data_IF_944457190298
#
_entry.id   IF_944457190298
#
_cell.length_a   1.000
_cell.length_b   1.000
_cell.length_c   1.000
_cell.angle_alpha   90.00
_cell.angle_beta   90.00
_cell.angle_gamma   90.00
#
_symmetry.space_group_name_H-M   'P 1'
#
loop_
_entity.id
_entity.type
_entity.pdbx_description
1 polymer ?
#
# COMPACT_ATOMS: atom_id res chain seq x y z
N UNK A 1 30.35 4.59 -22.75
CA UNK A 1 28.16 3.81 -23.01
C UNK A 1 27.79 4.81 -23.30
N UNK A 2 27.23 5.12 -24.73
CA UNK A 2 26.53 6.47 -24.83
C UNK A 2 25.18 6.33 -24.86
N UNK A 3 24.04 5.67 -23.90
CA UNK A 3 22.87 6.08 -23.61
C UNK A 3 22.89 5.81 -21.98
N UNK A 4 23.73 5.87 -21.00
CA UNK A 4 23.82 5.37 -20.04
C UNK A 4 23.17 6.70 -18.98
N UNK A 5 22.31 7.15 -19.08
CA UNK A 5 21.79 7.28 -18.01
C UNK A 5 22.60 7.15 -16.38
N UNK A 6 22.87 7.41 -15.80
CA UNK A 6 23.73 7.51 -14.54
C UNK A 6 22.46 8.28 -13.64
N UNK A 7 21.28 7.18 -13.12
CA UNK A 7 20.23 7.51 -12.52
C UNK A 7 20.85 8.16 -11.17
N UNK A 8 21.54 6.71 -10.62
CA UNK A 8 22.97 6.44 -9.03
C UNK A 8 23.69 7.02 -9.18
N UNK A 9 24.41 8.26 -9.03
CA UNK A 9 25.45 8.78 -8.87
C UNK A 9 26.22 8.80 -7.02
N UNK A 10 27.51 8.45 -7.05
CA UNK A 10 27.74 7.79 -5.89
C UNK A 10 27.80 9.01 -4.85
N UNK A 11 26.80 9.26 -3.96
CA UNK A 11 26.75 10.50 -2.71
C UNK A 11 27.26 9.69 -1.59
N UNK A 12 27.57 10.68 -0.45
CA UNK A 12 27.69 10.38 1.19
C UNK A 12 26.65 10.57 1.57
N UNK A 13 25.96 9.56 2.50
CA UNK A 13 24.89 9.88 3.26
C UNK A 13 25.20 9.18 4.51
N UNK A 14 24.59 10.14 5.57
CA UNK A 14 24.23 9.47 6.91
C UNK A 14 23.19 8.69 7.41
N UNK A 15 23.18 7.95 7.67
CA UNK A 15 22.13 7.43 8.68
C UNK A 15 22.38 6.69 9.47
N UNK A 16 20.75 7.12 10.51
CA UNK A 16 20.94 7.30 11.75
C UNK A 16 20.47 5.31 12.39
N UNK A 17 21.23 5.09 13.33
CA UNK A 17 21.17 3.33 13.83
C UNK A 17 19.08 3.29 13.53
N UNK A 18 18.82 2.07 13.22
CA UNK A 18 17.38 1.67 12.76
C UNK A 18 17.57 0.34 13.02
N UNK A 19 16.18 -0.35 12.82
CA UNK A 19 16.21 -1.84 13.21
C UNK A 19 15.46 -2.15 11.80
N UNK A 20 15.42 -3.27 11.23
CA UNK A 20 14.74 -3.88 9.65
C UNK A 20 14.54 -4.98 9.73
N UNK A 21 13.71 -5.33 8.90
CA UNK A 21 13.12 -7.20 9.10
C UNK A 21 14.52 -8.09 8.21
N UNK A 22 14.70 -8.86 9.06
CA UNK A 22 15.61 -9.56 8.72
C UNK A 22 15.22 -10.26 7.10
N UNK A 23 14.01 -10.64 6.69
CA UNK A 23 13.35 -11.23 5.76
C UNK A 23 12.42 -10.25 4.82
N UNK A 24 12.44 -10.23 3.73
CA UNK A 24 10.97 -9.85 2.72
C UNK A 24 9.38 -10.53 3.83
N UNK A 25 8.37 -9.73 3.51
CA UNK A 25 7.01 -9.77 4.67
C UNK A 25 6.64 -11.12 3.76
N UNK A 26 6.84 -12.46 4.42
CA UNK A 26 5.74 -13.94 3.86
C UNK A 26 4.36 -13.80 3.25
N UNK A 27 3.90 -14.56 2.64
CA UNK A 27 2.67 -14.48 2.37
C UNK A 27 1.77 -15.34 3.64
N UNK A 28 2.37 -15.61 4.83
CA UNK A 28 2.05 -15.94 6.32
C UNK A 28 1.67 -14.62 6.75
N UNK A 29 2.79 -13.45 6.72
CA UNK A 29 2.34 -12.86 7.91
C UNK A 29 1.04 -11.84 6.87
N UNK A 30 1.44 -11.89 5.64
CA UNK A 30 0.07 -11.03 4.78
C UNK A 30 -1.13 -11.42 5.11
N UNK A 31 -1.33 -13.00 5.17
CA UNK A 31 -2.48 -13.79 5.67
C UNK A 31 -3.22 -13.76 6.84
N UNK A 32 -2.21 -13.36 8.16
CA UNK A 32 -2.19 -12.83 9.18
C UNK A 32 -3.16 -11.73 9.52
N UNK A 33 -2.44 -10.71 8.55
CA UNK A 33 -3.07 -9.35 8.07
C UNK A 33 -4.14 -9.28 7.64
N UNK A 34 -4.68 -9.89 6.39
CA UNK A 34 -5.91 -10.30 5.77
C UNK A 34 -7.18 -10.72 7.01
N UNK A 35 -6.75 -11.56 7.85
CA UNK A 35 -7.23 -12.48 8.80
C UNK A 35 -7.72 -11.33 9.46
N UNK A 36 -6.93 -10.68 10.79
CA UNK A 36 -7.23 -9.34 11.30
C UNK A 36 -8.10 -8.47 10.85
N UNK A 37 -7.74 -8.35 9.64
CA UNK A 37 -8.69 -7.19 9.15
C UNK A 37 -10.13 -7.62 8.90
N UNK A 38 -10.46 -8.58 7.92
CA UNK A 38 -11.17 -9.32 7.63
C UNK A 38 -12.21 -8.89 9.54
N UNK A 39 -11.61 -9.99 10.56
CA UNK A 39 -12.40 -9.89 11.65
C UNK A 39 -12.40 -8.55 12.18
N UNK A 40 -11.83 -7.71 12.01
CA UNK A 40 -12.07 -6.43 13.05
C UNK A 40 -13.24 -5.64 12.28
N UNK A 41 -12.97 -5.73 10.66
CA UNK A 41 -14.07 -4.81 9.84
C UNK A 41 -14.88 -4.97 9.21
N UNK A 42 -14.60 -6.21 8.28
CA UNK A 42 -15.49 -6.72 7.39
C UNK A 42 -16.88 -7.05 7.37
N UNK A 43 -17.62 -6.71 8.65
CA UNK A 43 -18.76 -6.73 9.11
C UNK A 43 -19.60 -5.35 8.99
N UNK A 44 -19.26 -3.95 8.77
CA UNK A 44 -18.98 -2.99 9.19
C UNK A 44 -18.49 -2.29 8.15
N UNK A 45 -17.42 -2.13 7.23
CA UNK A 45 -16.37 -1.64 6.59
C UNK A 45 -15.90 -2.55 5.59
N UNK A 46 -16.90 -3.36 4.95
CA UNK A 46 -16.04 -4.87 3.66
C UNK A 46 -14.86 -4.07 2.95
N UNK A 47 -14.53 -2.83 2.47
CA UNK A 47 -13.84 -2.47 1.76
C UNK A 47 -12.54 -2.40 2.08
N UNK A 48 -12.47 -2.00 3.76
CA UNK A 48 -10.66 -1.76 4.32
C UNK A 48 -10.45 -3.42 4.03
N UNK A 49 -11.07 -4.40 4.52
CA UNK A 49 -10.84 -6.12 4.12
C UNK A 49 -10.49 -6.05 2.41
N UNK A 50 -11.19 -5.12 1.43
CA UNK A 50 -10.92 -5.56 0.15
C UNK A 50 -9.44 -5.01 -0.36
N UNK A 51 -9.72 -3.72 0.21
CA UNK A 51 -8.16 -2.86 -0.08
C UNK A 51 -6.95 -3.53 0.57
N UNK A 52 -7.45 -4.65 1.30
CA UNK A 52 -5.89 -5.52 1.62
C UNK A 52 -5.47 -6.70 0.99
N UNK A 53 -6.56 -6.91 0.07
CA UNK A 53 -6.19 -7.87 -0.62
C UNK A 53 -4.99 -7.95 -1.81
N UNK A 54 -4.14 -8.13 -2.03
CA UNK A 54 -3.21 -8.63 -2.88
C UNK A 54 -3.73 -8.33 -4.20
N UNK A 55 -3.25 -7.85 -5.42
CA UNK A 55 -3.49 -8.75 -6.94
C UNK A 55 -2.95 -9.92 -7.05
N UNK A 56 -3.84 -10.68 -7.12
CA UNK A 56 -3.32 -12.37 -7.40
C UNK A 56 -2.77 -12.17 -9.39
N UNK A 57 -3.39 -11.35 -9.91
CA UNK A 57 -3.63 -11.11 -11.07
C UNK A 57 -2.29 -11.20 -11.77
N UNK A 58 -1.30 -10.31 -11.08
CA UNK A 58 -0.20 -10.42 -11.03
C UNK A 58 0.50 -11.57 -11.94
N UNK A 59 0.58 -12.43 -11.76
CA UNK A 59 0.90 -13.72 -12.38
C UNK A 59 0.72 -14.18 -13.81
N UNK A 60 -0.61 -13.44 -13.51
CA UNK A 60 -1.51 -13.78 -15.41
C UNK A 60 -0.14 -12.91 -16.67
N UNK A 61 0.04 -13.77 -17.56
CA UNK A 61 -0.02 -13.28 -18.91
C UNK A 61 -0.49 -13.72 -19.87
N UNK A 62 -0.83 -13.26 -21.10
CA UNK A 62 -1.60 -13.94 -22.03
C UNK A 62 -0.47 -14.73 -22.97
N UNK A 63 0.15 -15.35 -22.81
CA UNK A 63 1.58 -15.79 -23.32
C UNK A 63 2.11 -17.28 -22.32
N UNK A 64 1.77 -17.24 -21.14
CA UNK A 64 2.56 -17.97 -19.93
C UNK A 64 0.87 -18.76 -19.16
N UNK A 65 1.49 -20.03 -19.06
CA UNK A 65 0.57 -20.84 -18.71
C UNK A 65 0.51 -20.42 -16.66
N UNK A 66 0.20 -19.51 -16.05
CA UNK A 66 1.18 -19.40 -14.92
C UNK A 66 -0.52 -19.19 -13.97
N UNK A 67 -1.62 -19.59 -14.54
CA UNK A 67 -2.81 -19.95 -13.45
C UNK A 67 -2.62 -20.44 -12.25
N UNK A 68 -2.06 -21.41 -12.29
CA UNK A 68 -1.69 -22.05 -11.03
C UNK A 68 -1.31 -21.29 -9.64
N UNK A 69 0.06 -20.11 -10.04
CA UNK A 69 0.06 -19.22 -9.17
C UNK A 69 -0.75 -17.77 -8.88
N UNK A 70 -2.09 -17.94 -10.11
CA UNK A 70 -2.93 -16.69 -9.46
C UNK A 70 -3.59 -17.56 -8.52
N UNK A 71 -3.87 -18.77 -8.19
CA UNK A 71 -4.87 -19.49 -7.60
C UNK A 71 -4.45 -19.36 -6.18
N UNK A 72 -2.99 -20.37 -6.39
CA UNK A 72 -2.56 -20.87 -5.20
C UNK A 72 -1.54 -19.97 -4.55
N UNK A 73 -0.42 -19.10 -5.37
CA UNK A 73 0.71 -18.19 -4.27
C UNK A 73 0.14 -17.78 -2.91
N UNK A 74 -1.00 -17.05 -2.98
CA UNK A 74 -0.86 -16.36 -1.76
C UNK A 74 -1.40 -17.21 -0.65
N UNK A 75 -2.09 -18.65 -0.96
CA UNK A 75 -2.89 -19.51 -0.19
C UNK A 75 -2.37 -20.42 0.19
N UNK A 76 -1.86 -21.00 -0.91
CA UNK A 76 -1.18 -22.52 -0.32
C UNK A 76 0.15 -22.75 0.21
N UNK A 77 -0.33 -23.63 1.54
CA UNK A 77 0.76 -24.13 2.43
C UNK A 77 2.14 -24.52 2.26
N UNK A 78 2.88 -24.91 0.59
CA UNK A 78 4.09 -24.94 -0.03
C UNK A 78 4.37 -23.13 0.34
N UNK A 79 3.27 -22.45 -0.35
CA UNK A 79 4.37 -21.08 -0.50
C UNK A 79 4.54 -19.91 0.33
N UNK A 80 3.94 -20.85 1.92
CA UNK A 80 3.87 -19.71 3.04
C UNK A 80 4.90 -19.31 3.39
N UNK A 81 5.97 -19.70 2.97
CA UNK A 81 7.18 -19.12 3.53
C UNK A 81 7.86 -18.35 2.86
N UNK A 82 7.34 -17.74 1.41
CA UNK A 82 7.39 -17.28 -0.08
C UNK A 82 7.22 -15.94 0.29
N UNK A 83 8.01 -14.68 -0.89
CA UNK A 83 7.68 -13.15 -0.39
C UNK A 83 5.90 -13.09 -0.63
N UNK A 84 5.34 -11.99 0.36
CA UNK A 84 4.03 -11.58 -0.69
C UNK A 84 3.70 -10.69 -2.10
N UNK A 85 3.77 -11.03 -2.95
CA UNK A 85 3.43 -10.14 -3.93
C UNK A 85 2.10 -9.59 -4.65
N UNK A 86 1.86 -8.98 -5.93
CA UNK A 86 0.90 -7.97 -5.93
C UNK A 86 0.71 -6.79 -4.63
N UNK A 87 1.11 -6.53 -4.23
CA UNK A 87 1.19 -5.39 -3.00
C UNK A 87 1.66 -4.09 -3.69
N UNK A 88 0.69 -3.45 -3.67
CA UNK A 88 1.12 -1.94 -3.86
C UNK A 88 1.84 -0.89 -2.76
N UNK A 89 2.21 -0.12 -2.92
CA UNK A 89 2.86 0.88 -1.69
C UNK A 89 2.03 1.59 -0.88
N UNK A 90 0.65 1.79 -0.67
CA UNK A 90 -0.21 1.77 -0.12
C UNK A 90 -0.19 1.15 0.72
N UNK A 91 -0.41 -0.61 0.43
CA UNK A 91 -1.16 -1.66 0.86
C UNK A 91 -0.26 -1.78 1.98
N UNK A 92 1.54 -1.27 1.86
CA UNK A 92 2.57 -2.26 2.41
C UNK A 92 2.51 -1.07 3.46
N UNK A 93 2.54 0.04 3.53
CA UNK A 93 2.19 1.32 4.09
C UNK A 93 1.10 0.90 5.41
N UNK A 94 -0.05 0.42 4.92
CA UNK A 94 -1.27 0.06 5.96
C UNK A 94 -0.48 -1.04 6.53
N UNK A 95 -0.09 -2.41 5.73
CA UNK A 95 0.84 -2.96 6.59
C UNK A 95 1.45 -2.61 7.78
N UNK A 96 2.52 -1.71 7.51
CA UNK A 96 3.42 -1.21 8.35
C UNK A 96 2.33 -0.31 9.90
N UNK A 97 1.63 0.13 9.33
CA UNK A 97 0.13 0.85 10.17
C UNK A 97 0.20 -0.69 11.35
N UNK A 98 -0.63 -1.48 10.35
CA UNK A 98 -1.56 -2.31 11.13
C UNK A 98 -0.30 -3.10 12.39
N UNK A 99 0.97 -3.22 11.89
CA UNK A 99 2.09 -4.33 12.39
C UNK A 99 2.26 -3.12 13.67
N UNK A 100 2.27 -2.05 13.81
CA UNK A 100 2.39 -1.09 14.86
C UNK A 100 1.65 -1.33 15.68
N UNK A 101 0.19 -1.11 15.29
CA UNK A 101 -0.53 -1.49 16.25
C UNK A 101 -0.51 -2.80 16.95
N UNK A 102 -0.47 -3.80 16.16
CA UNK A 102 -0.87 -5.05 16.89
C UNK A 102 0.14 -5.56 18.01
N UNK A 103 1.83 -5.24 17.17
CA UNK A 103 2.85 -5.16 18.36
C UNK A 103 2.94 -4.32 19.51
N UNK A 104 2.19 -2.97 19.62
CA UNK A 104 2.54 -2.01 20.65
C UNK A 104 0.83 -2.46 21.35
N UNK A 105 -0.13 -3.16 20.96
CA UNK A 105 -1.37 -3.82 21.21
C UNK A 105 -0.48 -4.57 22.59
N UNK A 106 0.04 -5.82 21.95
CA UNK A 106 0.24 -7.39 22.45
C UNK A 106 1.27 -6.46 23.98
N UNK A 107 2.63 -5.89 23.67
CA UNK A 107 3.10 -5.21 24.29
C UNK A 107 2.52 -4.26 25.55
N UNK A 108 1.48 -3.97 25.53
CA UNK A 108 0.81 -3.49 26.55
C UNK A 108 -0.71 -4.58 26.88
N UNK A 109 -0.62 -5.46 26.41
CA UNK A 109 -0.78 -6.85 27.41
C UNK A 109 -0.06 -7.46 27.96
N UNK A 110 0.70 -7.57 27.59
CA UNK A 110 1.87 -8.13 28.11
C UNK A 110 2.24 -7.80 29.68
N UNK A 111 2.40 -6.05 29.31
CA UNK A 111 2.60 -5.35 30.89
C UNK A 111 1.60 -5.58 31.75
N UNK A 112 0.14 -5.75 31.32
CA UNK A 112 -1.32 -6.03 32.10
C UNK A 112 -1.74 -4.72 32.00
N UNK A 113 -0.98 -3.80 30.71
CA UNK A 113 -2.18 -2.32 31.18
C UNK A 113 -3.61 -2.64 30.36
N UNK A 114 -3.94 -3.20 29.27
CA UNK A 114 -4.40 -3.55 28.57
C UNK A 114 -5.01 -5.21 28.84
N UNK A 115 -6.28 -4.98 28.77
CA UNK A 115 -6.86 -6.74 28.82
C UNK A 115 -7.17 -7.59 27.18
N UNK A 116 -6.82 -8.93 27.39
CA UNK A 116 -6.73 -9.45 26.16
C UNK A 116 -8.16 -9.32 25.88
N UNK A 117 -8.75 -8.70 25.15
CA UNK A 117 -9.66 -8.28 24.06
C UNK A 117 -10.22 -9.62 22.65
N UNK A 118 -10.91 -10.69 22.71
CA UNK A 118 -10.67 -11.34 21.46
C UNK A 118 -12.01 -10.55 20.81
N UNK A 119 -12.86 -9.56 20.82
CA UNK A 119 -14.24 -9.31 19.83
C UNK A 119 -13.74 -8.11 19.88
N UNK A 120 -12.87 -7.24 19.41
CA UNK A 120 -12.56 -6.08 18.90
C UNK A 120 -13.11 -5.83 17.81
N UNK A 121 -13.83 -5.03 17.01
CA UNK A 121 -14.48 -4.42 16.02
C UNK A 121 -14.93 -3.44 15.71
N UNK A 122 -14.03 -2.72 14.74
CA UNK A 122 -14.32 -1.35 13.97
C UNK A 122 -14.03 -0.40 15.08
N UNK A 123 -14.30 0.68 16.05
CA UNK A 123 -13.67 1.76 16.60
C UNK A 123 -12.96 1.33 18.02
N UNK A 124 -13.29 -0.13 17.98
CA UNK A 124 -12.84 -0.65 19.54
C UNK A 124 -11.92 -1.21 18.84
N UNK A 125 -10.98 -1.43 18.10
CA UNK A 125 -9.74 -1.94 17.39
C UNK A 125 -9.04 -1.08 18.35
N UNK A 126 -8.00 -1.47 18.81
CA UNK A 126 -6.37 -0.82 18.93
C UNK A 126 -5.85 0.08 18.00
N UNK A 127 -5.41 1.41 18.13
CA UNK A 127 -4.58 2.18 17.68
C UNK A 127 -3.88 3.04 18.13
N UNK A 128 -2.40 2.97 18.17
CA UNK A 128 -1.61 3.67 18.85
C UNK A 128 -1.50 5.06 18.79
N UNK A 129 -1.79 5.87 17.76
CA UNK A 129 -2.26 7.00 17.81
C UNK A 129 -3.19 7.45 19.00
N UNK A 130 -4.93 6.74 19.02
CA UNK A 130 -5.84 7.49 19.30
C UNK A 130 -5.59 7.00 20.93
N UNK A 131 -4.00 5.90 21.38
CA UNK A 131 -4.27 5.80 22.47
C UNK A 131 -3.08 6.67 23.08
N UNK A 132 -2.54 6.94 22.74
CA UNK A 132 -1.66 8.22 23.04
C UNK A 132 -2.26 9.42 23.44
N UNK A 133 -3.46 10.02 22.67
CA UNK A 133 -4.66 11.18 22.68
C UNK A 133 -5.01 10.51 23.83
N UNK A 134 -5.42 9.59 24.24
CA UNK A 134 -6.14 9.04 25.57
C UNK A 134 -7.88 8.82 24.93
N UNK A 135 -8.14 8.92 23.56
CA UNK A 135 -9.19 8.20 22.89
C UNK A 135 -9.42 6.90 22.88
N UNK A 136 -8.52 6.05 23.23
CA UNK A 136 -8.57 4.47 23.66
C UNK A 136 -8.66 4.00 24.85
N UNK A 137 -10.19 3.56 25.24
CA UNK A 137 -10.62 3.39 26.85
C UNK A 137 -10.38 2.03 26.93
N UNK A 138 -10.54 1.16 25.51
CA UNK A 138 -11.33 -0.32 25.77
C UNK A 138 -10.26 -1.08 26.54
N UNK A 139 -10.54 -1.84 27.47
CA UNK A 139 -9.84 -3.03 27.85
C UNK A 139 -8.61 -2.05 28.94
N UNK A 140 -8.93 -1.22 29.72
CA UNK A 140 -7.58 -0.75 30.01
C UNK A 140 -7.84 -1.06 31.45
N UNK A 141 -6.92 -1.77 31.82
CA UNK A 141 -6.76 -2.38 33.14
C UNK A 141 -6.25 -1.45 34.48
N UNK A 142 -5.01 -1.10 33.98
CA UNK A 142 -4.08 -0.14 34.74
C UNK A 142 -3.23 0.64 34.00
N UNK A 143 -3.63 1.11 35.23
CA UNK A 143 -2.64 2.86 33.95
C UNK A 143 -1.09 2.67 35.00
N UNK A 144 -0.06 3.65 34.70
CA UNK A 144 1.42 3.12 35.34
C UNK A 144 0.70 5.20 36.10
N UNK A 145 1.89 5.00 37.36
CA UNK A 145 1.74 6.21 38.48
C UNK A 145 2.57 7.09 37.62
N UNK A 146 1.87 8.41 38.09
CA UNK A 146 2.42 10.00 36.91
C UNK A 146 2.96 10.29 38.00
N UNK A 147 4.45 10.45 37.38
CA UNK A 147 5.38 10.73 38.52
C UNK A 147 5.46 12.45 38.91
N UNK A 148 4.17 13.30 38.11
CA UNK A 148 4.45 15.01 37.65
C UNK A 148 3.78 15.46 39.15
N UNK A 149 4.60 16.18 39.99
CA UNK A 149 4.54 16.35 41.59
C UNK A 149 3.16 17.05 41.39
N UNK A 150 2.58 17.95 40.53
CA UNK A 150 1.39 18.39 40.29
C UNK A 150 0.18 17.85 39.90
N UNK A 151 0.22 16.16 39.44
CA UNK A 151 -0.62 15.82 39.38
C UNK A 151 -1.08 14.41 40.57
N UNK A 152 -1.18 15.14 41.68
CA UNK A 152 -1.71 14.78 42.88
C UNK A 152 -2.88 14.33 43.50
N UNK A 153 -3.38 12.80 43.33
CA UNK A 153 -4.65 12.57 43.77
C UNK A 153 -4.73 12.33 45.31
N UNK A 154 -5.11 13.17 46.08
CA UNK A 154 -4.60 13.49 48.05
C UNK A 154 -3.25 13.19 48.27
N UNK A 155 -3.11 11.98 49.04
CA UNK A 155 -1.98 11.88 49.12
C UNK A 155 -1.01 10.92 48.71
N UNK A 156 -1.85 10.19 47.49
CA UNK A 156 -0.74 9.89 46.94
C UNK A 156 -0.61 10.45 45.17
N UNK A 157 0.36 10.18 44.30
CA UNK A 157 0.37 10.73 43.36
C UNK A 157 -0.42 10.16 42.30
N UNK A 158 -0.72 10.78 40.95
CA UNK A 158 -2.03 10.42 40.05
C UNK A 158 -1.35 8.89 39.45
N UNK A 159 -2.13 9.26 38.62
CA UNK A 159 -1.92 7.63 37.54
C UNK A 159 -2.25 8.25 36.01
N UNK A 160 -1.18 7.69 35.13
CA UNK A 160 -1.63 7.94 33.60
C UNK A 160 -0.85 6.89 32.25
N UNK A 161 -1.62 7.21 31.67
CA UNK A 161 -1.58 6.37 30.15
C UNK A 161 -0.17 5.87 29.76
N UNK A 162 0.30 5.24 29.50
CA UNK A 162 1.91 4.70 28.64
C UNK A 162 2.00 5.67 28.21
N UNK A 163 2.95 6.09 28.04
CA UNK A 163 3.95 7.48 26.81
C UNK A 163 5.34 6.67 26.31
N UNK A 164 5.19 7.60 25.05
CA UNK A 164 6.52 6.82 24.56
C UNK A 164 7.77 6.97 24.99
N UNK A 165 7.38 8.23 26.23
CA UNK A 165 9.34 8.51 26.96
C UNK A 165 9.25 7.17 28.05
N UNK A 166 8.28 6.31 28.89
CA UNK A 166 8.40 5.52 29.14
C UNK A 166 9.45 4.16 29.04
N UNK A 167 9.61 4.06 27.46
CA UNK A 167 10.50 3.17 26.86
C UNK A 167 9.62 1.63 27.06
N UNK A 168 8.38 1.45 26.93
CA UNK A 168 8.22 0.18 27.10
C UNK A 168 7.14 0.13 25.41
N UNK A 169 6.62 0.81 25.13
CA UNK A 169 6.57 0.78 23.39
C UNK A 169 7.15 0.98 22.57
N UNK A 170 7.14 0.13 21.36
CA UNK A 170 8.24 0.76 20.27
C UNK A 170 7.52 1.83 19.27
N UNK A 171 8.90 1.98 18.91
CA UNK A 171 8.54 3.19 17.58
C UNK A 171 7.68 1.96 16.05
N UNK A 172 6.76 2.98 15.52
CA UNK A 172 6.18 2.70 14.27
C UNK A 172 7.25 2.21 13.19
N UNK A 173 6.41 0.56 13.02
CA UNK A 173 6.94 0.23 11.63
C UNK A 173 6.59 0.88 9.97
N UNK A 174 7.66 1.11 9.18
CA UNK A 174 7.54 1.70 7.91
C UNK A 174 7.99 0.97 7.23
N UNK A 175 7.80 1.53 5.99
CA UNK A 175 8.83 1.83 4.95
C UNK A 175 10.26 1.89 4.98
N UNK A 176 11.61 0.98 5.29
CA UNK A 176 12.99 1.66 5.04
C UNK A 176 12.72 2.80 3.93
N UNK A 177 14.11 4.15 4.13
CA UNK A 177 14.18 4.75 3.11
C UNK A 177 15.00 4.39 2.22
N UNK A 178 15.39 4.69 0.88
CA UNK A 178 16.20 4.42 -0.07
C UNK A 178 17.56 4.29 0.80
N UNK A 179 18.19 5.62 1.20
CA UNK A 179 19.10 5.55 2.25
C UNK A 179 19.26 4.50 2.91
N UNK A 180 18.54 4.13 3.90
CA UNK A 180 18.75 2.89 4.99
C UNK A 180 18.66 1.40 4.12
N UNK A 181 17.74 1.30 3.09
CA UNK A 181 17.90 -0.09 2.34
C UNK A 181 18.91 -0.10 1.71
N UNK A 182 19.54 1.09 1.00
CA UNK A 182 21.02 0.74 0.39
C UNK A 182 22.41 0.47 1.21
N UNK A 183 21.75 1.28 2.21
CA UNK A 183 23.19 0.92 3.44
C UNK A 183 22.59 -0.40 3.99
N UNK A 184 21.96 -1.04 4.47
CA UNK A 184 21.51 -2.12 4.57
C UNK A 184 22.06 -3.34 3.60
N UNK A 185 21.59 -2.75 2.52
CA UNK A 185 21.95 -4.09 1.58
C UNK A 185 23.68 -4.02 1.28
N UNK A 186 23.90 -3.05 0.96
CA UNK A 186 25.65 -3.46 0.86
C UNK A 186 26.31 -3.77 1.96
N UNK A 187 26.32 -3.45 3.59
CA UNK A 187 26.37 -4.98 4.29
C UNK A 187 28.27 -4.69 4.47
N UNK A 188 28.66 -3.10 4.84
CA UNK A 188 30.06 -3.31 4.47
C UNK A 188 30.67 -3.36 5.65
N UNK A 189 30.21 -4.36 7.13
CA UNK A 189 31.14 -4.72 8.27
C UNK A 189 31.82 -5.42 8.05
N UNK A 190 32.26 -6.17 7.13
CA UNK A 190 33.42 -7.63 6.90
C UNK A 190 33.94 -6.56 6.04
N UNK A 191 34.32 -5.09 5.41
CA UNK A 191 35.00 -4.84 4.64
C UNK A 191 35.43 -3.83 5.46
N UNK A 192 35.09 -3.62 6.68
CA UNK A 192 35.89 -2.49 7.67
C UNK A 192 36.97 -2.76 8.29
N UNK A 193 38.25 -2.32 8.35
CA UNK A 193 39.32 -2.63 8.80
C UNK A 193 39.23 -2.26 10.40
N UNK A 194 39.49 -3.68 10.95
CA UNK A 194 39.23 -3.48 12.41
C UNK A 194 39.62 -2.57 13.30
N UNK A 195 39.12 -1.90 13.75
CA UNK A 195 39.72 -0.51 14.83
C UNK A 195 39.90 0.39 13.67
N UNK A 196 39.41 0.47 12.77
CA UNK A 196 39.39 1.77 11.90
C UNK A 196 37.81 2.03 11.08
N UNK A 197 37.76 3.45 10.89
CA UNK A 197 36.78 3.70 9.51
C UNK A 197 36.90 3.33 8.23
N UNK A 198 37.66 3.01 7.93
CA UNK A 198 38.41 2.77 6.63
C UNK A 198 37.61 1.14 6.04
N UNK A 199 37.27 1.67 4.83
CA UNK A 199 36.55 0.32 3.55
C UNK A 199 37.26 0.24 2.65
N UNK A 200 38.08 -0.39 2.10
CA UNK A 200 39.15 -0.69 1.09
C UNK A 200 38.41 -0.77 -0.02
N UNK A 201 37.49 -1.50 -0.46
CA UNK A 201 36.78 -2.20 -1.60
C UNK A 201 35.08 -2.20 -1.40
N UNK A 202 34.63 -1.21 -2.11
CA UNK A 202 33.12 -0.96 -2.56
C UNK A 202 32.68 -2.59 -2.49
N UNK A 203 31.56 -2.75 -2.35
CA UNK A 203 30.91 -3.89 -2.84
C UNK A 203 29.77 -3.34 -4.04
N UNK A 204 29.36 -4.24 -4.85
CA UNK A 204 28.44 -3.90 -5.61
C UNK A 204 27.35 -4.73 -5.77
N UNK A 205 27.08 -5.89 -5.18
CA UNK A 205 26.27 -6.90 -4.67
C UNK A 205 26.28 -6.92 -2.69
N UNK A 206 25.00 -7.46 -2.13
CA UNK A 206 25.29 -7.48 -0.21
C UNK A 206 26.01 -8.68 -0.14
N UNK A 207 27.19 -9.37 -1.28
CA UNK A 207 28.17 -10.13 -0.73
C UNK A 207 29.50 -9.63 -1.37
N UNK A 208 30.56 -10.30 -0.81
CA UNK A 208 31.78 -10.26 -1.45
C UNK A 208 32.37 -10.67 -2.64
N UNK A 209 32.88 -9.76 -3.54
CA UNK A 209 33.12 -10.08 -4.77
C UNK A 209 32.51 -9.43 -5.75
N UNK A 210 32.69 -9.49 -7.19
CA UNK A 210 32.28 -8.76 -8.43
C UNK A 210 31.37 -9.48 -9.30
N UNK A 211 31.09 -11.13 -9.02
CA UNK A 211 30.29 -11.81 -10.29
C UNK A 211 29.21 -12.52 -8.44
N UNK A 212 28.16 -12.74 -9.49
CA UNK A 212 26.89 -13.36 -8.87
C UNK A 212 27.25 -14.96 -8.68
N UNK A 213 28.27 -15.61 -9.27
CA UNK A 213 28.35 -17.00 -8.99
C UNK A 213 29.12 -17.24 -7.74
N UNK A 214 29.10 -18.56 -7.45
CA UNK A 214 29.96 -18.74 -5.58
C UNK A 214 31.16 -19.39 -6.56
N UNK A 215 32.20 -18.66 -5.41
CA UNK A 215 33.37 -19.11 -5.84
C UNK A 215 34.31 -20.81 -5.71
N UNK A 216 33.46 -21.08 -4.13
CA UNK A 216 33.75 -22.16 -3.96
C UNK A 216 33.58 -23.35 -4.92
N UNK A 217 34.44 -24.12 -5.40
CA UNK A 217 34.31 -25.68 -6.33
C UNK A 217 33.24 -26.38 -5.68
N UNK A 218 32.64 -26.88 -4.43
CA UNK A 218 31.73 -27.23 -4.41
C UNK A 218 30.28 -26.64 -4.37
N UNK A 219 30.18 -25.14 -4.78
CA UNK A 219 28.76 -24.50 -5.74
C UNK A 219 29.53 -24.17 -6.63
N UNK A 220 30.04 -24.48 -7.69
CA UNK A 220 30.60 -24.07 -9.00
C UNK A 220 29.60 -24.11 -9.86
N UNK A 221 29.29 -23.28 -10.37
CA UNK A 221 27.83 -22.76 -11.33
C UNK A 221 26.49 -22.42 -10.35
N UNK A 222 26.63 -22.53 -9.53
CA UNK A 222 25.44 -21.81 -8.37
C UNK A 222 25.56 -20.49 -8.34
N UNK A 223 24.29 -20.00 -8.03
CA UNK A 223 24.19 -18.37 -8.04
C UNK A 223 23.97 -17.72 -6.89
N UNK A 224 24.32 -17.04 -6.32
CA UNK A 224 24.23 -16.29 -4.69
C UNK A 224 23.02 -15.27 -4.57
N UNK A 225 21.88 -15.48 -5.41
CA UNK A 225 20.71 -14.89 -5.58
C UNK A 225 19.34 -15.58 -6.69
N UNK A 226 18.24 -15.15 -6.37
CA UNK A 226 17.49 -15.65 -6.98
C UNK A 226 17.28 -14.38 -7.97
N UNK A 227 17.35 -14.65 -9.46
CA UNK A 227 16.88 -13.40 -10.36
C UNK A 227 17.24 -14.23 -11.78
N UNK A 228 16.06 -13.57 -12.81
CA UNK A 228 16.45 -13.85 -14.05
C UNK A 228 18.25 -13.46 -14.61
N UNK A 229 18.55 -14.58 -15.56
CA UNK A 229 20.33 -14.25 -15.97
C UNK A 229 19.48 -13.58 -17.46
N UNK A 230 18.71 -13.46 -18.34
CA UNK A 230 18.65 -13.40 -19.48
C UNK A 230 16.91 -14.41 -20.36
N UNK A 231 16.82 -13.64 -21.71
CA UNK A 231 15.52 -13.67 -22.32
C UNK A 231 15.31 -15.61 -21.96
N UNK A 232 14.47 -16.21 -21.24
CA UNK A 232 14.79 -17.72 -21.18
C UNK A 232 15.35 -18.56 -20.74
N UNK A 233 16.37 -18.07 -19.90
CA UNK A 233 16.72 -19.03 -18.83
C UNK A 233 16.59 -18.06 -17.54
N UNK A 234 15.61 -19.20 -16.96
CA UNK A 234 14.50 -18.75 -15.49
C UNK A 234 15.11 -19.60 -14.80
N UNK A 235 15.77 -21.05 -14.58
CA UNK A 235 16.41 -21.68 -14.49
C UNK A 235 17.36 -23.10 -14.45
N UNK A 236 17.70 -22.23 -15.72
CA UNK A 236 18.87 -23.12 -16.08
C UNK A 236 18.46 -24.46 -16.98
N UNK A 237 19.58 -25.47 -16.51
CA UNK A 237 18.77 -26.43 -17.27
C UNK A 237 18.74 -27.84 -16.30
N UNK A 238 17.52 -28.70 -17.10
CA UNK A 238 16.83 -29.74 -16.29
C UNK A 238 18.01 -30.67 -15.43
N UNK A 239 17.57 -30.34 -14.17
CA UNK A 239 18.11 -31.66 -13.12
C UNK A 239 18.88 -30.55 -12.23
N UNK A 240 19.30 -29.61 -12.66
CA UNK A 240 19.89 -28.65 -11.55
C UNK A 240 19.05 -26.66 -11.83
N UNK A 241 18.63 -26.56 -10.84
CA UNK A 241 18.29 -25.04 -11.01
C UNK A 241 19.33 -24.13 -10.77
N UNK A 242 19.95 -22.92 -11.68
CA UNK A 242 21.09 -22.46 -11.22
C UNK A 242 20.75 -21.08 -10.40
N UNK A 243 19.66 -20.67 -9.83
CA UNK A 243 19.47 -19.90 -9.01
C UNK A 243 18.27 -20.20 -8.21
N UNK A 244 17.98 -21.66 -7.66
CA UNK A 244 17.30 -21.95 -6.60
C UNK A 244 15.89 -22.23 -6.51
N UNK A 245 15.54 -21.11 -7.81
CA UNK A 245 13.86 -21.03 -7.97
C UNK A 245 13.19 -20.81 -9.27
N UNK A 246 12.07 -21.35 -9.49
CA UNK A 246 11.52 -21.38 -10.97
C UNK A 246 11.17 -19.98 -10.97
N UNK A 247 10.44 -19.23 -9.73
CA UNK A 247 9.60 -17.95 -9.31
C UNK A 247 10.37 -17.29 -8.54
N UNK A 248 10.21 -16.94 -6.90
CA UNK A 248 10.20 -16.71 -6.34
C UNK A 248 10.55 -17.94 -5.32
N UNK A 249 11.72 -17.65 -4.27
CA UNK A 249 12.23 -18.64 -3.49
C UNK A 249 11.66 -18.29 -1.73
N UNK A 250 11.61 -19.31 -0.54
CA UNK A 250 11.41 -18.94 0.55
C UNK A 250 12.66 -18.07 1.19
N UNK A 251 12.18 -16.80 1.91
CA UNK A 251 12.73 -15.67 2.02
C UNK A 251 13.67 -15.99 3.15
N UNK A 252 14.17 -17.22 3.62
CA UNK A 252 15.65 -17.39 4.59
C UNK A 252 15.93 -18.17 3.23
N UNK A 253 15.62 -18.53 2.19
CA UNK A 253 17.18 -18.95 1.20
C UNK A 253 18.26 -18.54 0.77
N UNK A 254 19.47 -18.70 0.34
CA UNK A 254 20.66 -18.36 0.26
C UNK A 254 20.95 -17.39 1.01
N UNK A 255 22.53 -17.00 1.36
CA UNK A 255 23.06 -16.61 2.27
C UNK A 255 23.08 -15.37 2.96
N UNK A 256 22.72 -14.81 4.39
CA UNK A 256 22.32 -13.66 4.67
C UNK A 256 23.77 -12.74 4.08
N UNK A 257 23.68 -11.39 4.00
CA UNK A 257 24.55 -10.30 3.91
C UNK A 257 25.09 -10.36 5.63
N UNK A 258 26.18 -9.45 6.10
CA UNK A 258 26.79 -8.83 7.26
C UNK A 258 26.03 -8.54 8.44
N UNK A 259 24.78 -7.76 7.92
CA UNK A 259 23.72 -7.51 8.51
C UNK A 259 22.78 -8.87 9.20
N UNK A 260 23.05 -10.18 8.83
CA UNK A 260 22.08 -11.00 8.83
C UNK A 260 20.67 -11.10 7.71
N UNK A 261 20.51 -10.40 6.94
CA UNK A 261 19.56 -9.98 6.31
C UNK A 261 19.91 -10.55 4.71
N UNK A 262 18.82 -11.04 4.42
CA UNK A 262 18.50 -12.10 3.45
C UNK A 262 17.68 -11.48 2.29
N UNK A 263 17.88 -11.97 0.74
CA UNK A 263 17.40 -11.16 -0.57
C UNK A 263 17.64 -10.13 -0.40
N UNK A 264 18.19 -9.19 0.45
CA UNK A 264 18.54 -7.91 0.03
C UNK A 264 18.75 -7.89 -1.80
N UNK A 265 19.52 -8.77 -2.47
CA UNK A 265 19.56 -9.03 -3.75
C UNK A 265 18.93 -10.22 -4.50
N UNK A 266 17.51 -9.77 -5.20
CA UNK A 266 16.92 -10.82 -6.00
C UNK A 266 15.50 -11.57 -5.05
N UNK A 267 15.05 -12.02 -5.79
CA UNK A 267 13.75 -13.09 -5.02
C UNK A 267 12.27 -11.76 -5.43
N UNK A 268 12.39 -10.76 -4.50
CA UNK A 268 11.50 -9.38 -5.30
C UNK A 268 12.08 -8.25 -4.79
N UNK A 269 11.44 -7.73 -5.70
CA UNK A 269 12.33 -5.87 -5.61
C UNK A 269 11.05 -5.60 -4.39
N UNK A 270 11.51 -4.70 -3.27
CA UNK A 270 11.44 -4.39 -2.16
C UNK A 270 10.48 -2.94 -2.30
N UNK A 271 10.03 -2.73 -1.62
CA UNK A 271 8.67 -0.72 -1.84
C UNK A 271 9.76 -0.15 -0.46
N UNK A 272 10.46 0.64 -0.85
CA UNK A 272 11.07 1.86 -0.13
C UNK A 272 10.51 3.29 -0.09
N UNK A 273 10.18 3.67 0.88
CA UNK A 273 9.52 5.11 1.64
C UNK A 273 9.28 6.17 0.16
N UNK A 274 10.91 6.31 -0.34
CA UNK A 274 11.09 7.30 -0.93
C UNK A 274 10.06 7.45 -2.39
N UNK A 275 9.81 8.64 -2.84
CA UNK A 275 9.25 8.91 -3.87
C UNK A 275 10.68 9.46 -5.36
N UNK A 276 10.26 8.37 -6.63
CA UNK A 276 11.19 8.64 -7.46
C UNK A 276 11.38 9.95 -8.15
N UNK A 277 12.68 10.92 -8.01
CA UNK A 277 12.29 11.19 -9.22
C UNK A 277 13.97 11.64 -9.68
N UNK A 278 13.85 11.82 -11.00
CA UNK A 278 15.37 11.75 -11.92
C UNK A 278 16.26 13.23 -11.55
N UNK A 279 16.59 14.00 -10.35
CA UNK A 279 16.98 14.51 -9.98
C UNK A 279 17.98 14.26 -8.24
N UNK A 280 17.02 13.01 -8.21
CA UNK A 280 17.59 12.33 -6.47
C UNK A 280 18.53 12.16 -6.35
N UNK A 281 19.60 12.08 -6.93
CA UNK A 281 21.02 12.23 -7.15
C UNK A 281 22.02 13.70 -6.80
N UNK A 282 21.29 14.40 -7.33
CA UNK A 282 21.67 15.66 -7.05
C UNK A 282 20.94 16.54 -5.95
N UNK A 283 19.87 16.38 -5.48
CA UNK A 283 18.97 16.97 -4.57
C UNK A 283 18.36 15.94 -3.38
N UNK A 284 19.80 15.81 -1.88
CA UNK A 284 18.89 15.41 -1.11
C UNK A 284 19.97 15.88 0.02
N UNK A 285 19.06 15.92 1.15
CA UNK A 285 19.87 16.08 2.61
C UNK A 285 20.81 14.90 3.00
N UNK A 286 22.42 15.72 3.33
CA UNK A 286 23.73 14.43 4.17
C UNK A 286 23.10 13.62 5.22
N UNK A 287 22.01 14.36 5.72
CA UNK A 287 21.53 13.02 7.00
C UNK A 287 20.50 12.76 6.83
N UNK A 288 20.09 11.37 7.09
CA UNK A 288 18.69 11.01 6.82
C UNK A 288 18.14 11.23 5.55
N UNK A 289 18.21 11.33 4.45
CA UNK A 289 17.38 11.95 3.51
C UNK A 289 16.38 11.12 3.06
N UNK A 290 14.88 11.68 2.28
CA UNK A 290 13.82 11.13 2.92
C UNK A 290 12.96 12.20 1.40
N UNK A 291 12.66 11.62 0.73
CA UNK A 291 12.01 12.15 -0.63
C UNK A 291 10.38 11.71 -0.16
N UNK A 292 9.65 12.36 0.15
CA UNK A 292 7.95 12.28 0.76
C UNK A 292 7.72 13.24 1.61
N UNK A 293 8.45 13.83 2.02
CA UNK A 293 7.66 14.80 3.14
C UNK A 293 6.84 16.10 2.56
N UNK A 294 5.45 15.36 2.43
CA UNK A 294 4.09 16.13 2.51
C UNK A 294 3.63 16.05 3.65
N UNK A 295 4.34 17.42 4.74
CA UNK A 295 3.39 17.26 5.86
C UNK A 295 2.06 17.67 5.88
N UNK A 296 1.17 16.72 6.69
CA UNK A 296 0.27 16.56 6.82
C UNK A 296 -0.37 17.37 8.16
N UNK A 297 -1.33 18.15 8.38
CA UNK A 297 -1.58 18.58 9.83
C UNK A 297 -2.71 17.25 9.92
N UNK A 298 -2.44 16.51 11.29
CA UNK A 298 -3.51 15.63 11.76
C UNK A 298 -5.03 16.85 11.62
N UNK A 299 -6.09 16.15 11.71
CA UNK A 299 -7.51 16.84 11.18
C UNK A 299 -7.90 16.71 12.73
N UNK A 300 -8.30 17.89 13.05
CA UNK A 300 -9.13 18.24 14.38
C UNK A 300 -10.10 18.01 14.49
N UNK A 301 -11.53 17.74 14.90
CA UNK A 301 -12.51 18.06 15.19
C UNK A 301 -13.05 19.48 15.46
N UNK A 302 -14.38 19.16 15.82
CA UNK A 302 -14.78 20.85 16.12
C UNK A 302 -14.66 21.23 16.69
N UNK A 303 -14.31 20.60 18.38
CA UNK A 303 -14.16 20.58 19.64
C UNK A 303 -12.29 20.88 19.82
N UNK A 304 -11.28 21.03 18.55
CA UNK A 304 -10.16 20.74 19.07
C UNK A 304 -9.24 19.54 19.01
N UNK A 305 -9.82 18.15 19.39
CA UNK A 305 -9.19 17.31 19.58
C UNK A 305 -9.13 16.68 18.55
N UNK A 306 -8.26 15.92 18.47
CA UNK A 306 -7.39 15.01 16.72
C UNK A 306 -8.25 13.51 16.66
N UNK A 307 -9.14 14.42 14.93
CA UNK A 307 -9.89 13.09 14.51
C UNK A 307 -8.80 11.76 14.30
N UNK A 308 -8.33 10.53 15.07
CA UNK A 308 -7.68 9.95 15.00
C UNK A 308 -8.16 8.17 14.29
N UNK A 309 -9.54 7.97 14.87
CA UNK A 309 -10.16 6.94 15.08
C UNK A 309 -10.56 6.30 13.66
N UNK A 310 -10.04 6.77 12.47
CA UNK A 310 -11.13 6.25 11.42
C UNK A 310 -9.83 5.31 10.14
N UNK A 311 -10.00 4.36 10.26
CA UNK A 311 -9.59 3.42 9.87
C UNK A 311 -10.88 3.05 8.77
N UNK A 312 -11.61 4.72 8.44
CA UNK A 312 -12.62 4.18 7.35
C UNK A 312 -12.09 4.50 6.04
N UNK A 313 -12.66 3.54 5.16
CA UNK A 313 -11.65 4.47 3.66
C UNK A 313 -12.61 5.53 3.61
N UNK A 314 -11.49 6.76 2.93
CA UNK A 314 -11.81 7.75 2.75
C UNK A 314 -11.57 7.87 1.36
N UNK A 315 -12.64 8.30 0.46
CA UNK A 315 -12.98 8.14 -0.81
C UNK A 315 -12.04 9.38 -1.51
N UNK A 316 -11.20 9.80 -2.76
CA UNK A 316 -11.11 10.95 -3.41
C UNK A 316 -12.51 11.33 -3.91
N UNK A 317 -13.53 11.73 -3.52
CA UNK A 317 -14.57 12.53 -4.22
C UNK A 317 -14.19 13.20 -5.32
N UNK A 318 -13.34 14.12 -5.35
CA UNK A 318 -13.37 14.89 -6.16
C UNK A 318 -11.94 14.32 -7.68
N UNK A 319 -11.53 13.37 -7.01
CA UNK A 319 -10.72 12.44 -7.98
C UNK A 319 -11.87 11.63 -9.18
N UNK A 320 -12.70 11.22 -8.44
CA UNK A 320 -13.78 10.08 -8.79
C UNK A 320 -14.69 11.34 -9.53
N UNK A 321 -14.79 12.11 -9.61
CA UNK A 321 -15.64 13.56 -10.48
C UNK A 321 -14.61 13.78 -11.43
N UNK A 322 -13.59 14.01 -11.36
CA UNK A 322 -12.65 14.09 -12.41
C UNK A 322 -12.67 12.73 -13.25
N UNK A 323 -12.64 11.82 -12.96
CA UNK A 323 -12.61 10.42 -13.55
C UNK A 323 -13.79 9.92 -14.40
N UNK A 324 -15.24 10.54 -13.54
CA UNK A 324 -16.30 10.63 -14.30
C UNK A 324 -16.29 11.44 -15.34
N UNK A 325 -16.11 12.62 -15.33
CA UNK A 325 -16.07 13.55 -16.14
C UNK A 325 -15.35 13.06 -17.44
N UNK A 326 -14.27 12.48 -16.96
CA UNK A 326 -13.13 12.09 -18.32
C UNK A 326 -13.62 11.02 -19.40
N UNK A 327 -14.17 9.72 -18.38
CA UNK A 327 -14.84 8.41 -18.83
C UNK A 327 -15.90 8.54 -19.43
N UNK A 328 -17.47 9.81 -19.62
CA UNK A 328 -18.08 10.31 -20.34
C UNK A 328 -17.52 11.29 -21.14
N UNK A 329 -16.09 11.97 -20.90
CA UNK A 329 -15.86 13.04 -22.34
C UNK A 329 -15.30 11.25 -23.38
N UNK A 330 -14.39 10.64 -22.70
CA UNK A 330 -13.83 9.74 -23.92
C UNK A 330 -14.33 8.97 -24.59
N UNK A 331 -15.67 8.16 -24.09
CA UNK A 331 -16.44 7.50 -24.38
C UNK A 331 -17.56 8.03 -25.30
N UNK A 332 -18.39 9.50 -24.90
CA UNK A 332 -18.82 10.01 -26.62
C UNK A 332 -18.57 11.22 -27.42
N UNK A 333 -16.95 11.19 -27.03
CA UNK A 333 -16.35 11.79 -28.05
C UNK A 333 -16.21 10.94 -29.40
N UNK A 334 -16.13 9.72 -29.55
CA UNK A 334 -16.20 8.98 -30.37
C UNK A 334 -17.33 9.02 -31.22
N UNK A 335 -18.36 9.62 -30.52
CA UNK A 335 -19.98 9.75 -31.56
C UNK A 335 -20.08 10.31 -33.14
N UNK A 336 -18.69 11.44 -32.61
CA UNK A 336 -17.82 11.82 -34.46
C UNK A 336 -17.37 12.94 -34.10
N UNK A 337 -15.52 12.20 -34.09
CA UNK A 337 -14.57 13.16 -34.42
C UNK A 337 -15.04 14.23 -35.11
N UNK A 338 -15.95 14.77 -36.11
CA UNK A 338 -16.23 15.56 -37.14
C UNK A 338 -17.69 16.82 -36.29
N UNK A 339 -18.15 16.17 -35.26
CA UNK A 339 -18.99 17.10 -34.68
C UNK A 339 -18.40 16.99 -32.86
N UNK A 340 -17.56 17.78 -32.20
CA UNK A 340 -17.36 17.53 -31.50
C UNK A 340 -17.85 18.63 -31.00
N UNK A 341 -19.21 18.97 -30.02
CA UNK A 341 -19.43 19.32 -29.20
C UNK A 341 -18.98 19.51 -27.83
N UNK A 342 -18.18 20.38 -26.94
CA UNK A 342 -18.01 20.24 -25.70
C UNK A 342 -18.75 20.47 -24.88
N UNK A 343 -20.16 21.11 -25.20
CA UNK A 343 -21.05 21.16 -24.28
C UNK A 343 -22.14 20.03 -24.32
N UNK A 344 -21.91 19.00 -24.63
CA UNK A 344 -23.05 17.83 -25.03
C UNK A 344 -22.31 16.65 -24.04
N UNK A 345 -22.19 17.34 -22.81
CA UNK A 345 -22.24 16.30 -20.95
C UNK A 345 -23.60 16.56 -20.44
N UNK A 346 -23.80 15.24 -19.84
CA UNK A 346 -24.86 15.32 -18.79
C UNK A 346 -24.02 15.37 -17.63
N UNK A 347 -22.86 16.16 -17.13
CA UNK A 347 -22.33 16.68 -16.09
C UNK A 347 -21.87 17.93 -15.99
N UNK A 348 -23.21 19.11 -15.82
CA UNK A 348 -23.13 20.24 -16.01
C UNK A 348 -21.80 21.29 -15.35
N UNK A 349 -21.48 20.45 -14.13
CA UNK A 349 -20.57 21.00 -13.30
C UNK A 349 -18.79 20.87 -13.11
N UNK A 350 -18.14 21.60 -13.73
CA UNK A 350 -16.68 21.49 -13.34
C UNK A 350 -16.34 21.93 -12.08
N UNK A 351 -15.09 21.19 -11.61
CA UNK A 351 -14.65 21.05 -10.17
C UNK A 351 -14.15 22.76 -10.24
N UNK A 352 -14.44 23.37 -8.84
CA UNK A 352 -13.56 24.63 -8.69
C UNK A 352 -12.41 24.56 -9.15
N UNK A 353 -11.75 25.79 -9.67
CA UNK A 353 -10.21 25.43 -10.37
C UNK A 353 -9.47 25.29 -8.72
N UNK A 354 -9.22 25.60 -7.10
CA UNK A 354 -8.82 25.41 -6.19
C UNK A 354 -9.15 24.47 -5.58
N UNK A 355 -10.10 23.29 -5.55
CA UNK A 355 -9.92 21.87 -5.31
C UNK A 355 -9.53 21.07 -6.35
N UNK A 356 -8.59 20.44 -6.20
CA UNK A 356 -7.50 19.49 -6.92
C UNK A 356 -7.38 17.88 -6.15
N UNK A 357 -7.41 16.95 -7.13
CA UNK A 357 -7.93 15.35 -7.02
C UNK A 357 -6.76 15.27 -6.77
N UNK A 358 -6.49 14.10 -5.52
CA UNK A 358 -4.75 13.71 -4.25
C UNK A 358 -4.21 13.12 -5.68
N UNK A 359 -5.19 11.78 -6.73
CA UNK A 359 -4.54 11.28 -7.93
C UNK A 359 -5.17 11.90 -9.06
N UNK A 360 -5.35 12.56 -9.44
CA UNK A 360 -5.45 13.48 -10.88
C UNK A 360 -5.87 12.06 -12.07
N UNK A 361 -6.98 12.09 -12.63
CA UNK A 361 -7.33 11.20 -13.55
C UNK A 361 -6.27 11.63 -14.48
N UNK A 362 -5.80 10.43 -15.21
CA UNK A 362 -4.66 10.00 -16.42
C UNK A 362 -5.36 10.67 -17.71
N UNK A 363 -5.00 11.60 -18.25
CA UNK A 363 -5.53 11.51 -19.90
C UNK A 363 -4.81 10.91 -20.64
N UNK A 364 -6.12 10.32 -21.51
CA UNK A 364 -6.27 9.53 -22.88
C UNK A 364 -5.31 8.06 -23.38
N UNK A 365 -6.16 7.43 -22.27
CA UNK A 365 -6.50 6.05 -23.50
C UNK A 365 -7.78 5.72 -23.11
N UNK A 366 -8.88 5.48 -24.49
CA UNK A 366 -9.73 4.99 -24.35
C UNK A 366 -10.42 3.42 -24.02
N UNK A 367 -11.25 3.33 -23.25
CA UNK A 367 -11.64 1.54 -23.51
C UNK A 367 -12.06 1.17 -24.65
N UNK A 368 -11.83 -0.22 -25.06
CA UNK A 368 -12.48 -0.86 -26.12
C UNK A 368 -13.39 -0.64 -26.60
N UNK A 369 -13.36 -0.48 -28.10
CA UNK A 369 -15.07 0.06 -28.78
C UNK A 369 -15.99 -0.75 -28.94
N UNK A 370 -16.38 -1.51 -27.76
CA UNK A 370 -17.14 -2.90 -28.08
C UNK A 370 -18.96 -2.25 -28.47
N UNK A 371 -19.81 -1.39 -27.65
CA UNK A 371 -21.12 -1.13 -28.44
C UNK A 371 -21.04 0.46 -28.24
N UNK A 372 -21.15 0.97 -29.25
CA UNK A 372 -21.90 2.35 -29.61
C UNK A 372 -23.45 2.13 -29.76
N UNK A 373 -24.15 2.32 -29.57
CA UNK A 373 -25.48 1.65 -29.88
C UNK A 373 -25.98 1.60 -31.27
N UNK A 374 -26.40 1.05 -31.92
CA UNK A 374 -26.53 0.86 -33.38
C UNK A 374 -27.01 2.08 -34.00
N UNK A 375 -26.25 3.11 -34.75
CA UNK A 375 -26.32 3.98 -35.17
C UNK A 375 -25.49 5.14 -34.47
N UNK A 376 -24.43 5.03 -33.43
CA UNK A 376 -23.66 5.78 -32.89
C UNK A 376 -24.90 6.83 -32.10
N UNK A 377 -25.82 6.76 -31.76
CA UNK A 377 -26.44 7.27 -30.63
C UNK A 377 -26.36 6.96 -29.00
N UNK A 378 -26.07 8.48 -28.52
CA UNK A 378 -26.13 7.94 -27.51
C UNK A 378 -26.55 6.93 -26.28
N UNK A 379 -26.69 6.30 -25.21
CA UNK A 379 -27.71 5.23 -25.06
C UNK A 379 -28.00 6.28 -23.59
N UNK A 380 -29.68 6.22 -23.97
CA UNK A 380 -30.40 6.70 -22.93
C UNK A 380 -30.64 6.36 -21.44
N UNK A 381 -30.09 5.12 -21.09
CA UNK A 381 -30.12 4.24 -19.85
C UNK A 381 -28.64 4.91 -19.16
N UNK A 382 -27.77 4.39 -19.88
CA UNK A 382 -25.93 4.87 -19.73
C UNK A 382 -26.17 6.15 -19.53
N UNK A 383 -26.98 7.29 -20.22
CA UNK A 383 -26.83 8.42 -19.77
C UNK A 383 -27.69 9.11 -18.22
N UNK A 384 -28.75 8.14 -17.91
CA UNK A 384 -29.35 8.16 -16.61
C UNK A 384 -28.51 7.68 -16.01
N UNK A 385 -28.19 6.70 -15.45
CA UNK A 385 -26.82 5.86 -15.07
C UNK A 385 -25.70 7.46 -14.65
N UNK A 386 -24.94 7.48 -15.30
CA UNK A 386 -24.03 8.74 -15.22
C UNK A 386 -24.26 10.28 -14.35
N UNK A 387 -25.67 10.43 -14.72
CA UNK A 387 -26.61 11.46 -13.77
C UNK A 387 -26.31 11.44 -12.74
N UNK A 388 -27.26 9.95 -12.18
CA UNK A 388 -27.24 9.75 -11.36
C UNK A 388 -25.74 9.47 -10.25
N UNK A 389 -24.82 8.70 -10.68
CA UNK A 389 -23.90 8.79 -10.27
C UNK A 389 -23.20 10.45 -9.96
N UNK A 390 -22.85 10.84 -11.10
CA UNK A 390 -23.01 12.53 -11.13
C UNK A 390 -23.39 13.08 -9.37
N UNK A 391 -24.79 12.86 -9.39
CA UNK A 391 -25.64 13.63 -8.58
C UNK A 391 -24.84 12.92 -6.84
N UNK A 392 -24.75 11.86 -6.64
CA UNK A 392 -24.45 11.48 -5.51
C UNK A 392 -23.02 11.83 -5.49
N UNK A 393 -22.10 12.11 -6.50
CA UNK A 393 -20.68 13.10 -5.90
C UNK A 393 -20.87 14.53 -5.71
N UNK A 394 -21.83 14.66 -6.06
CA UNK A 394 -21.86 16.18 -6.45
C UNK A 394 -22.37 16.70 -4.37
N UNK A 395 -22.92 15.98 -4.23
CA UNK A 395 -23.45 15.91 -2.62
C UNK A 395 -22.04 15.21 -1.69
N UNK A 396 -21.64 14.03 -2.19
CA UNK A 396 -20.48 14.02 -1.03
C UNK A 396 -19.47 14.74 -1.19
N UNK A 397 -19.17 15.83 -2.51
CA UNK A 397 -18.44 17.05 -2.72
C UNK A 397 -18.78 18.14 -1.78
N UNK A 398 -20.01 18.28 -1.67
CA UNK A 398 -20.87 19.53 -0.74
C UNK A 398 -20.47 19.11 0.58
N UNK A 399 -20.33 17.64 1.42
CA UNK A 399 -19.90 17.46 2.64
C UNK A 399 -18.25 17.61 2.92
N UNK A 400 -17.46 16.99 1.78
CA UNK A 400 -16.60 17.19 1.69
C UNK A 400 -15.40 18.43 1.71
N UNK A 401 -16.52 19.57 0.80
CA UNK A 401 -16.23 20.81 0.65
C UNK A 401 -16.63 21.34 2.82
N UNK A 402 -17.21 21.12 3.34
CA UNK A 402 -17.67 21.14 4.77
C UNK A 402 -16.90 20.54 5.69
N UNK A 403 -16.28 19.82 5.37
CA UNK A 403 -14.92 19.20 6.40
C UNK A 403 -15.94 18.30 6.91
N UNK A 404 -16.49 17.74 6.23
CA UNK A 404 -17.31 16.10 6.21
C UNK A 404 -17.00 15.08 5.93
N UNK A 405 -15.65 14.53 5.92
CA UNK A 405 -15.05 13.66 5.08
C UNK A 405 -15.49 12.58 5.39
N UNK A 406 -15.95 12.08 6.42
CA UNK A 406 -16.34 10.68 6.54
C UNK A 406 -17.52 10.78 6.01
N UNK A 407 -18.73 11.72 6.53
CA UNK A 407 -19.97 11.28 5.71
C UNK A 407 -19.96 11.76 4.39
N UNK A 408 -18.97 12.13 3.65
CA UNK A 408 -19.14 11.97 2.41
C UNK A 408 -18.27 11.02 1.65
N UNK A 409 -17.38 10.03 2.29
CA UNK A 409 -16.96 8.69 2.15
C UNK A 409 -18.30 7.50 2.14
N UNK A 410 -19.11 7.66 3.54
CA UNK A 410 -19.65 7.18 3.93
C UNK A 410 -21.41 6.81 2.53
N UNK A 411 -21.26 8.23 2.58
CA UNK A 411 -22.48 8.85 1.40
C UNK A 411 -22.14 7.58 -0.10
N UNK A 412 -20.67 7.76 -0.61
CA UNK A 412 -20.35 7.01 -1.84
C UNK A 412 -20.35 5.79 -1.50
N UNK A 413 -19.75 4.98 -0.38
CA UNK A 413 -20.19 3.61 0.11
C UNK A 413 -21.36 3.30 -0.24
N UNK A 414 -22.44 3.59 1.11
CA UNK A 414 -23.96 3.39 0.51
C UNK A 414 -24.79 3.65 -1.12
N UNK A 415 -24.43 4.72 -1.19
CA UNK A 415 -25.39 5.60 -2.02
C UNK A 415 -25.00 4.76 -3.67
N UNK A 416 -23.24 4.91 -3.85
CA UNK A 416 -22.98 4.27 -5.25
C UNK A 416 -22.15 2.77 -5.58
N UNK A 417 -21.57 2.26 -4.67
CA UNK A 417 -21.11 1.10 -4.39
C UNK A 417 -22.31 0.00 -3.82
N UNK A 418 -22.63 0.28 -2.78
CA UNK A 418 -23.76 -1.04 -2.32
C UNK A 418 -25.22 -0.55 -3.22
N UNK A 419 -25.65 0.46 -3.38
CA UNK A 419 -26.64 1.15 -3.85
C UNK A 419 -26.50 0.58 -5.60
N UNK A 420 -26.52 1.95 -6.45
CA UNK A 420 -25.83 2.07 -7.40
C UNK A 420 -25.40 1.15 -8.49
N UNK A 421 -24.32 0.67 -8.10
CA UNK A 421 -23.54 -0.46 -8.83
C UNK A 421 -24.12 -2.37 -8.37
N UNK A 422 -24.78 -1.82 -6.98
CA UNK A 422 -25.34 -3.32 -6.66
C UNK A 422 -26.87 -3.69 -7.16
N UNK A 423 -27.36 -2.67 -7.18
CA UNK A 423 -28.71 -2.79 -7.86
C UNK A 423 -28.94 -2.78 -9.19
N UNK A 424 -28.00 -2.28 -10.00
CA UNK A 424 -28.91 -1.85 -11.38
C UNK A 424 -28.32 -2.83 -12.21
N UNK A 425 -29.66 -4.03 -12.68
CA UNK A 425 -29.32 -5.22 -13.44
C UNK A 425 -30.00 -5.07 -14.41
N UNK A 426 -29.50 -5.30 -15.89
CA UNK A 426 -30.27 -5.61 -17.04
C UNK A 426 -31.03 -7.32 -17.29
N UNK A 427 -32.10 -7.25 -17.84
CA UNK A 427 -32.70 -8.64 -18.20
C UNK A 427 -32.37 -8.92 -19.63
N UNK A 428 -31.62 -10.11 -19.97
CA UNK A 428 -31.78 -10.82 -21.51
C UNK A 428 -33.21 -11.01 -22.05
N UNK A 429 -33.04 -11.39 -23.14
CA UNK A 429 -33.94 -11.84 -23.87
C UNK A 429 -34.61 -13.08 -23.09
N UNK A 430 -33.80 -13.85 -22.90
CA UNK A 430 -34.12 -15.11 -22.13
C UNK A 430 -34.23 -14.84 -20.47
N UNK A 431 -34.59 -13.63 -19.77
CA UNK A 431 -34.71 -13.15 -18.55
C UNK A 431 -33.36 -13.85 -17.92
N UNK A 432 -32.15 -13.93 -18.42
CA UNK A 432 -30.95 -13.91 -17.81
C UNK A 432 -30.50 -12.19 -17.26
N UNK A 433 -29.98 -12.74 -16.01
CA UNK A 433 -29.71 -10.87 -15.32
C UNK A 433 -28.23 -10.63 -15.49
N UNK A 434 -27.99 -9.01 -15.60
CA UNK A 434 -26.05 -8.94 -15.85
C UNK A 434 -26.21 -7.70 -15.80
N UNK A 435 -25.25 -7.58 -14.97
CA UNK A 435 -25.21 -6.17 -14.62
C UNK A 435 -24.32 -5.46 -15.96
N UNK A 436 -25.12 -3.64 -15.74
CA UNK A 436 -24.40 -3.24 -16.89
C UNK A 436 -22.81 -3.03 -16.76
N UNK A 437 -22.60 -3.25 -17.95
CA UNK A 437 -20.74 -3.17 -18.57
C UNK A 437 -19.97 -1.77 -17.53
N UNK A 438 -21.21 -0.91 -18.03
CA UNK A 438 -20.50 0.80 -17.76
C UNK A 438 -20.57 0.49 -16.09
N UNK A 439 -21.16 0.18 -15.32
CA UNK A 439 -20.44 -0.57 -13.66
C UNK A 439 -19.44 -0.83 -13.93
N UNK A 440 -19.07 -1.94 -14.50
CA UNK A 440 -18.65 -2.73 -13.94
C UNK A 440 -16.67 -2.12 -14.44
N UNK A 441 -16.73 -0.94 -15.53
CA UNK A 441 -15.98 -0.42 -16.22
C UNK A 441 -15.80 0.62 -14.87
N UNK A 442 -16.46 1.79 -14.38
CA UNK A 442 -16.49 2.66 -13.85
C UNK A 442 -15.92 1.99 -12.17
N UNK A 443 -16.48 1.12 -12.00
CA UNK A 443 -15.95 0.36 -10.70
C UNK A 443 -14.81 0.06 -10.60
N UNK A 444 -13.85 -0.43 -11.85
CA UNK A 444 -12.69 -0.58 -12.18
C UNK A 444 -11.48 0.69 -12.03
N UNK A 445 -11.97 2.17 -12.67
CA UNK A 445 -11.65 3.36 -12.52
C UNK A 445 -11.30 3.86 -11.52
N UNK A 446 -13.06 3.65 -10.39
CA UNK A 446 -12.65 4.30 -9.30
C UNK A 446 -12.06 3.82 -8.23
N UNK A 447 -11.31 2.31 -8.46
CA UNK A 447 -10.61 1.90 -7.55
C UNK A 447 -9.16 2.49 -7.53
N UNK A 448 -9.09 3.52 -8.39
CA UNK A 448 -7.56 4.25 -7.87
C UNK A 448 -7.87 5.41 -6.84
N UNK A 449 -9.39 5.68 -6.79
CA UNK A 449 -9.67 7.32 -6.00
C UNK A 449 -10.42 7.00 -4.76
#
# INVERSE_FOLDING_TARGET
DVMYDWNNRAARVTVSSFYMDQTEVTNFHWLEYMYWIKRAYNETYPMVYKNALPDTLVWRSKLGFNEKFVDYYLRHPAYRDYPVVGVSWLQANDFCKWRTDRVNEYILIREGVLAFNVDQRDENTFNTDAYYVGQYEEGLVKNIQNLNPSAVNGKKLGTRQIIMEDGILLPRYRLPTEAEWEYAATGLIGNLQVGTENISDRRLYPWNGHWVRQDEAQFTGQIRANFVRGRGDYMGVAGALNDGGDVTTPVESFWPNDFGLYHMAGNVSEWVLDVYRPLTSEDYDEFRPFRGNVFTTKLLNNEGSVELKNAQVSYDVHGMKEYLNEFERVRYQRVSAERHDPNDTVIPVGLSSNVQSRNPSRRGYAPDPFYVSHGKVKDSIELALLRRINEVLDVAITYKNNKHDIEASALIQDQLFDGIFADEIRTGPDGEEYAFEVISMLREGFNEF
#
